data_IF_840823883009
#
_entry.id   IF_840823883009
#
_cell.length_a   1.000
_cell.length_b   1.000
_cell.length_c   1.000
_cell.angle_alpha   90.00
_cell.angle_beta   90.00
_cell.angle_gamma   90.00
#
_symmetry.space_group_name_H-M   'P 1'
#
loop_
_entity.id
_entity.type
_entity.pdbx_description
1 polymer ?
#
# COMPACT_ATOMS: atom_id res chain seq x y z
N UNK A 1 -22.91 18.08 12.31
CA UNK A 1 -23.75 16.67 12.05
C UNK A 1 -23.31 17.08 10.93
N UNK A 2 -22.70 15.88 10.32
CA UNK A 2 -21.54 15.11 10.40
C UNK A 2 -20.62 14.11 9.65
N UNK A 3 -19.26 14.74 9.84
CA UNK A 3 -18.30 14.07 9.12
C UNK A 3 -18.14 12.29 9.01
N UNK A 4 -19.02 11.51 9.27
CA UNK A 4 -18.74 9.97 9.21
C UNK A 4 -18.21 10.10 7.84
N UNK A 5 -16.91 10.12 7.34
CA UNK A 5 -16.35 9.36 6.23
C UNK A 5 -15.48 8.55 7.04
N UNK A 6 -15.25 7.50 7.09
CA UNK A 6 -15.31 6.17 7.09
C UNK A 6 -13.88 6.36 5.98
N UNK A 7 -12.47 7.10 6.25
CA UNK A 7 -11.72 6.74 5.50
C UNK A 7 -10.89 5.54 5.34
N UNK A 8 -11.59 4.33 4.47
CA UNK A 8 -10.58 3.01 4.50
C UNK A 8 -9.83 2.90 5.54
N UNK A 9 -9.43 2.18 6.12
CA UNK A 9 -7.73 1.60 6.47
C UNK A 9 -6.82 1.72 5.15
N UNK A 10 -6.01 2.79 5.12
CA UNK A 10 -5.25 3.32 4.28
C UNK A 10 -4.28 1.97 3.90
N UNK A 11 -4.76 0.84 3.75
CA UNK A 11 -3.51 -0.06 2.48
C UNK A 11 -3.57 0.66 1.47
N UNK A 12 -3.92 1.49 0.86
CA UNK A 12 -3.67 2.27 -0.34
C UNK A 12 -2.53 2.55 -0.58
N UNK A 13 -1.72 1.28 -0.99
CA UNK A 13 -0.36 1.67 -2.11
C UNK A 13 0.66 2.12 -1.24
N UNK A 14 1.36 2.25 -0.06
CA UNK A 14 2.77 3.07 0.20
C UNK A 14 3.23 2.66 -0.54
N UNK A 15 4.28 3.42 -1.23
CA UNK A 15 4.79 2.46 -2.50
C UNK A 15 6.21 1.79 -1.66
N UNK A 16 6.46 2.50 -0.68
CA UNK A 16 7.57 1.30 0.38
C UNK A 16 6.95 0.74 1.10
N UNK A 17 5.81 0.29 1.21
CA UNK A 17 5.39 -0.90 2.01
C UNK A 17 5.76 -2.27 1.67
N UNK A 18 5.83 -3.03 2.50
CA UNK A 18 6.57 -4.28 2.63
C UNK A 18 6.01 -5.12 0.95
N UNK A 19 7.11 -5.93 1.08
CA UNK A 19 6.88 -6.64 -0.44
C UNK A 19 5.97 -7.65 -0.89
N UNK A 20 5.61 -8.28 0.63
CA UNK A 20 5.05 -9.20 0.31
C UNK A 20 3.14 -9.00 0.09
N UNK A 21 2.94 -7.94 1.73
CA UNK A 21 1.75 -7.74 2.09
C UNK A 21 1.28 -6.07 1.39
N UNK A 22 2.42 -5.36 1.42
CA UNK A 22 2.16 -3.81 0.95
C UNK A 22 1.97 -3.00 2.31
N UNK A 23 1.66 -3.87 3.37
CA UNK A 23 1.73 -3.05 4.78
C UNK A 23 3.24 -1.93 5.16
N UNK A 24 2.95 -0.51 5.41
CA UNK A 24 3.93 0.59 5.84
C UNK A 24 5.04 -0.11 7.09
N UNK A 25 6.17 0.00 7.04
CA UNK A 25 7.07 -0.59 7.94
C UNK A 25 6.56 -0.31 9.32
N UNK A 26 6.12 0.64 9.62
CA UNK A 26 5.79 0.88 11.07
C UNK A 26 4.50 0.03 11.33
N UNK A 27 3.52 -0.18 10.77
CA UNK A 27 1.94 -1.35 10.78
C UNK A 27 2.36 -2.63 11.10
N UNK A 28 3.43 -3.04 10.45
CA UNK A 28 3.56 -4.20 9.26
C UNK A 28 3.61 -5.42 10.80
N UNK A 29 4.08 -5.28 12.04
CA UNK A 29 4.67 -6.48 12.89
C UNK A 29 4.80 -7.78 12.13
N UNK A 30 4.56 -8.80 12.33
CA UNK A 30 4.63 -9.95 11.81
C UNK A 30 3.66 -10.65 10.98
N UNK A 31 3.09 -10.79 9.96
CA UNK A 31 1.87 -11.09 9.06
C UNK A 31 2.37 -12.51 8.26
N UNK A 32 0.90 -12.92 7.75
CA UNK A 32 0.96 -14.27 7.41
C UNK A 32 0.41 -13.79 5.76
N UNK A 33 1.06 -14.41 4.86
CA UNK A 33 0.07 -14.11 3.40
C UNK A 33 0.69 -15.24 2.88
N UNK A 34 -0.49 -15.97 1.67
CA UNK A 34 -0.53 -17.71 1.02
C UNK A 34 1.06 -17.20 -0.12
N UNK A 35 1.47 -16.28 -0.05
CA UNK A 35 2.90 -16.40 -1.04
C UNK A 35 3.71 -16.15 -0.51
N UNK A 36 4.41 -15.92 0.92
CA UNK A 36 5.18 -15.88 1.58
C UNK A 36 5.58 -16.26 3.21
N UNK A 37 4.16 -16.80 3.45
CA UNK A 37 4.15 -17.83 4.87
C UNK A 37 3.76 -16.21 5.96
N UNK A 38 4.68 -16.68 7.38
CA UNK A 38 4.92 -15.81 8.09
C UNK A 38 6.10 -15.16 7.75
N UNK A 39 5.70 -14.03 7.93
CA UNK A 39 7.41 -13.30 7.48
C UNK A 39 7.08 -11.55 8.31
N UNK A 40 8.50 -11.00 8.67
CA UNK A 40 8.55 -9.78 8.90
C UNK A 40 8.76 -8.91 7.52
N UNK A 41 8.64 -7.41 8.22
CA UNK A 41 8.74 -6.70 6.94
C UNK A 41 10.20 -7.06 6.33
N UNK A 42 9.62 -6.64 5.09
CA UNK A 42 10.49 -7.24 3.59
C UNK A 42 10.33 -5.77 2.90
N UNK A 43 11.46 -5.24 2.89
CA UNK A 43 11.58 -3.77 1.79
C UNK A 43 10.68 -4.40 0.70
N UNK A 44 10.33 -3.43 -0.21
CA UNK A 44 9.85 -3.52 -1.98
C UNK A 44 10.79 -3.56 -2.49
N UNK A 45 10.52 -4.25 -3.68
CA UNK A 45 11.54 -4.08 -4.60
C UNK A 45 11.83 -2.74 -5.24
N UNK A 46 12.85 -2.29 -6.14
CA UNK A 46 12.69 -1.26 -6.98
C UNK A 46 11.64 -1.30 -8.11
N UNK A 47 11.37 -2.37 -8.63
CA UNK A 47 10.30 -2.48 -9.70
C UNK A 47 8.85 -2.43 -9.06
N UNK A 48 8.91 -2.90 -7.76
CA UNK A 48 7.62 -2.91 -7.31
C UNK A 48 7.31 -1.50 -6.63
N UNK A 49 8.02 -0.70 -6.39
CA UNK A 49 8.08 0.85 -5.77
C UNK A 49 7.38 1.31 -7.32
N UNK A 50 8.29 1.46 -8.46
CA UNK A 50 8.12 1.92 -9.43
C UNK A 50 6.82 1.65 -9.93
N UNK A 51 6.36 0.21 -10.12
CA UNK A 51 4.56 -0.03 -10.08
C UNK A 51 3.89 0.61 -9.46
N UNK A 52 4.26 0.69 -7.74
CA UNK A 52 2.94 1.10 -7.24
C UNK A 52 2.95 3.09 -7.39
N UNK A 53 4.24 3.37 -7.76
CA UNK A 53 4.12 4.51 -8.03
C UNK A 53 3.67 5.21 -9.06
N UNK A 54 3.71 4.52 -10.21
CA UNK A 54 2.58 4.65 -11.56
C UNK A 54 1.20 4.70 -11.68
N UNK A 55 0.76 3.30 -10.89
CA UNK A 55 -0.53 3.43 -10.40
C UNK A 55 -1.10 4.45 -9.73
N UNK A 56 -0.44 5.17 -8.39
CA UNK A 56 -0.79 5.85 -7.56
C UNK A 56 -0.34 7.44 -8.73
N UNK A 57 0.15 7.58 -9.65
CA UNK A 57 0.25 8.97 -10.71
C UNK A 57 -1.10 8.98 -11.44
N UNK A 58 -1.82 7.73 -12.13
CA UNK A 58 -2.81 7.40 -12.68
C UNK A 58 -3.94 7.38 -12.31
N UNK A 59 -4.01 7.05 -10.47
CA UNK A 59 -5.04 7.57 -9.87
C UNK A 59 -5.59 8.91 -9.93
N UNK A 60 -4.51 9.43 -9.54
CA UNK A 60 -4.37 10.97 -9.46
C UNK A 60 -4.91 11.46 -10.79
N UNK A 61 -4.49 11.18 -11.63
CA UNK A 61 -4.87 11.72 -13.35
C UNK A 61 -6.42 12.21 -13.45
N UNK A 62 -7.16 10.14 -13.23
CA UNK A 62 -8.24 10.35 -13.17
C UNK A 62 -9.10 10.77 -12.51
N UNK A 63 -8.38 10.52 -11.43
CA UNK A 63 -8.98 11.47 -10.25
C UNK A 63 -9.12 13.38 -10.00
N UNK A 64 -8.67 13.62 -10.99
CA UNK A 64 -8.08 15.43 -11.56
C UNK A 64 -9.03 15.23 -12.72
N UNK A 65 -9.31 14.54 -13.87
CA UNK A 65 -9.94 14.71 -14.82
C UNK A 65 -11.83 15.11 -14.21
N UNK A 66 -11.86 15.82 -13.44
CA UNK A 66 -13.42 16.88 -13.50
C UNK A 66 -12.83 18.01 -13.90
#
# INVERSE_FOLDING_TARGET
>A
MGCAGVRPAQTEFTPSGCRWCGVAKHDHLQRWTAQAGWHTWAPPTQEQIKTRMRARAAARAAGATR
#
